data_IF_857638855236
#
_entry.id   IF_857638855236
#
_cell.length_a   1.000
_cell.length_b   1.000
_cell.length_c   1.000
_cell.angle_alpha   90.00
_cell.angle_beta   90.00
_cell.angle_gamma   90.00
#
_symmetry.space_group_name_H-M   'P 1'
#
loop_
_entity.id
_entity.type
_entity.pdbx_description
1 polymer ?
#
# COMPACT_ATOMS: atom_id res chain seq x y z
N UNK A 1 -7.65 -3.14 -20.32
CA UNK A 1 -6.96 -3.86 -19.09
C UNK A 1 -6.00 -2.58 -18.49
N UNK A 2 -6.22 -2.73 -17.93
CA UNK A 2 -5.54 -1.31 -17.10
C UNK A 2 -4.01 -1.78 -16.27
N UNK A 3 -3.09 -1.94 -17.14
CA UNK A 3 -1.20 -2.04 -17.60
C UNK A 3 -0.95 -0.69 -15.83
N UNK A 4 -0.59 -1.35 -14.82
CA UNK A 4 -0.11 -0.66 -13.54
C UNK A 4 1.45 -0.30 -14.17
N UNK A 5 1.42 1.19 -14.15
CA UNK A 5 3.13 1.29 -14.84
C UNK A 5 4.20 1.49 -14.20
N UNK A 6 5.33 1.01 -14.42
CA UNK A 6 6.29 1.64 -13.42
C UNK A 6 6.16 2.80 -12.69
N UNK A 7 5.52 3.36 -13.25
CA UNK A 7 5.20 4.96 -12.37
C UNK A 7 4.31 4.73 -11.25
N UNK A 8 2.99 3.87 -11.49
CA UNK A 8 2.35 3.50 -10.26
C UNK A 8 2.98 2.96 -9.10
N UNK A 9 4.13 1.80 -9.60
CA UNK A 9 5.06 1.48 -8.43
C UNK A 9 5.53 2.33 -7.95
N UNK A 10 6.46 3.21 -8.58
CA UNK A 10 7.07 4.22 -7.67
C UNK A 10 6.08 4.82 -6.88
N UNK A 11 5.20 5.65 -7.36
CA UNK A 11 4.18 6.24 -6.50
C UNK A 11 4.02 5.54 -5.11
N UNK A 12 3.50 4.30 -5.31
CA UNK A 12 3.29 3.33 -4.43
C UNK A 12 4.42 3.30 -2.96
N UNK A 13 5.50 3.27 -3.52
CA UNK A 13 6.48 3.29 -3.35
C UNK A 13 6.77 4.46 -1.35
N UNK A 14 6.63 5.54 -2.65
CA UNK A 14 6.34 6.74 -1.64
C UNK A 14 5.29 7.03 -1.08
N UNK A 15 4.30 6.49 -1.36
CA UNK A 15 2.78 6.89 -0.66
C UNK A 15 2.98 5.22 0.59
N UNK A 16 3.49 4.49 0.56
CA UNK A 16 3.96 3.57 1.76
C UNK A 16 5.42 4.15 2.51
N UNK A 17 6.32 5.17 2.17
CA UNK A 17 7.07 5.39 3.21
C UNK A 17 6.35 6.68 3.85
N UNK A 18 5.59 7.28 2.78
CA UNK A 18 4.96 8.57 3.74
C UNK A 18 3.62 8.25 5.13
N UNK A 19 3.32 7.15 4.46
CA UNK A 19 2.26 6.01 5.59
C UNK A 19 2.86 5.44 6.46
N UNK A 20 4.50 5.10 6.91
CA UNK A 20 5.28 4.44 7.52
C UNK A 20 5.78 5.99 8.69
N UNK A 21 6.12 7.17 7.44
CA UNK A 21 6.69 8.22 8.43
C UNK A 21 5.80 9.06 9.40
N UNK A 22 4.04 8.98 8.68
CA UNK A 22 3.03 10.17 9.22
C UNK A 22 2.36 8.58 10.19
N UNK A 23 2.71 7.64 10.49
CA UNK A 23 2.16 6.68 10.61
C UNK A 23 0.28 6.54 10.73
N UNK A 24 0.00 6.73 9.50
CA UNK A 24 -1.61 7.13 9.12
C UNK A 24 -1.71 6.63 8.20
N UNK A 25 -2.98 6.04 7.87
CA UNK A 25 -3.28 5.60 6.84
C UNK A 25 -4.60 6.51 6.46
N UNK A 26 -4.62 6.92 5.32
CA UNK A 26 -6.51 7.31 4.76
C UNK A 26 -6.94 6.13 4.36
N UNK A 27 -8.34 6.29 4.22
CA UNK A 27 -9.38 5.05 3.87
C UNK A 27 -9.03 5.31 2.63
N UNK A 28 -9.02 6.13 1.56
CA UNK A 28 -8.56 5.90 0.46
C UNK A 28 -7.32 5.37 -0.07
N UNK A 29 -6.15 5.82 0.65
CA UNK A 29 -5.42 5.00 0.51
C UNK A 29 -4.92 3.29 1.17
N UNK A 30 -5.91 3.02 1.66
CA UNK A 30 -5.99 1.48 2.11
C UNK A 30 -6.97 0.67 1.11
N UNK A 31 -7.69 1.32 0.51
CA UNK A 31 -8.85 0.79 -0.67
C UNK A 31 -7.56 0.73 -1.63
N UNK A 32 -6.82 1.61 -2.01
CA UNK A 32 -5.77 1.19 -3.06
C UNK A 32 -5.00 0.36 -2.90
N UNK A 33 -4.13 0.13 -1.64
CA UNK A 33 -3.47 -1.03 -1.48
C UNK A 33 -4.18 -2.38 -1.69
N UNK A 34 -5.67 -2.08 -1.04
CA UNK A 34 -6.05 -4.00 -1.10
C UNK A 34 -6.17 -3.76 -2.58
N UNK A 35 -6.59 -2.74 -3.50
CA UNK A 35 -6.64 -2.73 -4.83
C UNK A 35 -5.91 -2.94 -5.53
N UNK A 36 -5.12 -3.04 -5.08
CA UNK A 36 -3.65 -3.33 -5.86
C UNK A 36 -3.43 -5.12 -5.44
N UNK A 37 -3.27 -5.34 -4.34
CA UNK A 37 -3.16 -6.43 -3.29
C UNK A 37 -4.28 -7.67 -4.22
N UNK A 38 -5.73 -7.15 -4.35
CA UNK A 38 -6.37 -8.16 -5.19
C UNK A 38 -6.08 -8.28 -6.91
N UNK A 39 -5.36 -7.15 -7.00
CA UNK A 39 -5.11 -7.08 -8.99
C UNK A 39 -3.85 -8.00 -8.97
N UNK A 40 -3.58 -9.17 -8.27
CA UNK A 40 -2.45 -9.56 -8.27
C UNK A 40 -1.43 -10.11 -8.86
N UNK A 41 -1.87 -10.22 -10.08
CA UNK A 41 -1.24 -10.58 -11.39
C UNK A 41 0.44 -9.89 -11.55
N UNK A 42 0.04 -8.60 -11.29
CA UNK A 42 1.64 -8.04 -11.70
C UNK A 42 2.24 -7.33 -10.10
N UNK A 43 2.26 -7.99 -9.04
CA UNK A 43 3.01 -7.40 -8.07
C UNK A 43 3.65 -8.54 -7.52
N UNK A 44 5.09 -8.05 -8.07
CA UNK A 44 6.54 -9.06 -7.56
C UNK A 44 5.85 -9.29 -5.92
N UNK A 45 6.85 -10.79 -5.83
CA UNK A 45 6.76 -11.03 -3.94
C UNK A 45 7.52 -9.91 -3.01
N UNK A 46 8.22 -9.29 -3.55
CA UNK A 46 9.01 -7.90 -2.76
C UNK A 46 7.94 -6.70 -2.45
N UNK A 47 7.59 -6.30 -3.23
CA UNK A 47 6.01 -5.51 -3.50
C UNK A 47 4.64 -6.12 -2.66
N UNK A 48 4.45 -7.09 -3.02
CA UNK A 48 3.73 -7.77 -1.90
C UNK A 48 4.03 -7.78 -0.28
N UNK A 49 5.36 -8.32 -0.05
CA UNK A 49 5.77 -8.25 1.33
C UNK A 49 5.74 -6.75 1.74
N UNK A 50 5.54 -5.60 1.01
CA UNK A 50 5.98 -3.84 1.44
C UNK A 50 4.55 -3.90 1.84
N UNK A 51 3.32 -4.21 1.02
CA UNK A 51 2.00 -4.00 1.10
C UNK A 51 1.54 -5.08 2.31
N UNK A 52 1.73 -6.06 2.77
CA UNK A 52 1.47 -7.12 3.52
C UNK A 52 1.79 -6.14 4.76
N UNK A 53 2.94 -5.67 5.01
CA UNK A 53 3.46 -5.24 5.77
C UNK A 53 2.69 -3.61 6.54
N UNK A 54 2.16 -3.31 5.51
CA UNK A 54 1.67 -2.17 5.58
C UNK A 54 0.11 -2.46 6.37
N UNK A 55 -0.40 -3.35 6.16
CA UNK A 55 -1.59 -3.72 6.54
C UNK A 55 -0.90 -4.44 8.28
N UNK A 56 -0.07 -5.53 8.32
CA UNK A 56 -0.21 -5.86 9.89
C UNK A 56 0.26 -4.86 10.58
N UNK A 57 0.80 -3.11 10.24
CA UNK A 57 1.33 -2.01 10.92
C UNK A 57 -0.17 -1.63 10.99
N UNK A 58 -1.15 -1.76 10.29
CA UNK A 58 -3.12 -0.88 10.44
C UNK A 58 -3.11 -2.09 11.63
N UNK A 59 -3.32 -3.36 11.37
CA UNK A 59 -3.51 -4.64 11.72
C UNK A 59 -2.91 -4.36 13.65
N UNK A 60 -1.39 -4.22 13.59
CA UNK A 60 -1.12 -3.76 14.83
C UNK A 60 -1.14 -2.86 16.10
N UNK A 61 -2.16 -1.77 15.08
CA UNK A 61 -2.30 -0.10 15.52
C UNK A 61 -1.27 0.54 15.68
N UNK A 62 -0.09 0.08 14.81
CA UNK A 62 0.94 1.10 14.84
C UNK A 62 0.89 1.79 13.62
N UNK A 63 -0.12 1.55 12.71
CA UNK A 63 -0.66 2.71 11.84
C UNK A 63 -2.26 3.11 12.23
N UNK A 64 -2.34 4.51 12.42
CA UNK A 64 -3.79 4.66 12.02
C UNK A 64 -3.99 4.96 11.09
N UNK A 65 -5.89 4.37 10.92
CA UNK A 65 -6.46 5.11 10.00
C UNK A 65 -7.39 5.71 10.00
N UNK A 66 -6.88 7.29 9.38
CA UNK A 66 -7.66 8.05 9.54
C UNK A 66 -8.77 8.51 8.32
N UNK A 67 -9.19 9.61 8.37
CA UNK A 67 -10.06 10.20 7.29
C UNK A 67 -9.80 11.64 7.36
#
# INVERSE_FOLDING_TARGET
MQTVSAKDMAMIKILLERIVEQRRVTRHEHRQLTSLLLSAHNLSPEERTQINRVFDYLQSGQLKLVD
#
